data_IF_526349760073
#
_entry.id   IF_526349760073
#
_cell.length_a   1.000
_cell.length_b   1.000
_cell.length_c   1.000
_cell.angle_alpha   90.00
_cell.angle_beta   90.00
_cell.angle_gamma   90.00
#
_symmetry.space_group_name_H-M   'P 1'
#
loop_
_entity.id
_entity.type
_entity.pdbx_description
1 polymer ?
#
# COMPACT_ATOMS: atom_id res chain seq x y z
N UNK A 1 -40.15 7.95 -5.60
CA UNK A 1 -39.23 7.57 -6.15
C UNK A 1 -37.98 6.42 -5.79
N UNK A 2 -37.78 5.59 -6.81
CA UNK A 2 -36.98 4.32 -6.47
C UNK A 2 -35.59 4.37 -5.69
N UNK A 3 -36.00 3.44 -4.77
CA UNK A 3 -34.56 3.57 -4.08
C UNK A 3 -32.80 3.34 -5.26
N UNK A 4 -32.92 2.37 -6.20
CA UNK A 4 -32.01 2.63 -7.22
C UNK A 4 -31.90 3.92 -7.24
N UNK A 5 -33.13 5.18 -7.95
CA UNK A 5 -33.02 6.63 -8.72
C UNK A 5 -32.01 7.00 -7.70
N UNK A 6 -32.39 6.80 -6.05
CA UNK A 6 -31.57 7.84 -5.15
C UNK A 6 -30.02 7.40 -5.34
N UNK A 7 -30.06 5.97 -5.37
CA UNK A 7 -28.67 5.63 -5.17
C UNK A 7 -27.71 6.00 -6.10
N UNK A 8 -28.27 5.95 -7.49
CA UNK A 8 -27.37 6.57 -8.41
C UNK A 8 -27.23 8.02 -8.78
N UNK A 9 -27.94 9.24 -8.09
CA UNK A 9 -27.98 10.16 -8.03
C UNK A 9 -27.07 10.87 -6.80
N UNK A 10 -26.80 9.95 -5.90
CA UNK A 10 -25.82 9.70 -4.80
C UNK A 10 -24.63 9.92 -5.47
N UNK A 11 -24.38 7.98 -6.16
CA UNK A 11 -23.25 8.09 -6.54
C UNK A 11 -22.37 9.40 -7.52
N UNK A 12 -23.14 9.51 -8.79
CA UNK A 12 -22.75 10.67 -9.31
C UNK A 12 -22.00 12.07 -8.78
N UNK A 13 -23.27 12.31 -8.06
CA UNK A 13 -22.53 13.94 -6.92
C UNK A 13 -21.51 13.03 -6.06
N UNK A 14 -21.12 11.90 -5.68
CA UNK A 14 -19.90 11.70 -5.30
C UNK A 14 -18.62 11.77 -6.20
N UNK A 15 -18.86 11.63 -7.37
CA UNK A 15 -17.92 11.83 -8.02
C UNK A 15 -17.60 12.73 -8.43
N UNK A 16 -18.55 13.75 -8.88
CA UNK A 16 -18.57 15.25 -8.89
C UNK A 16 -17.84 15.54 -8.07
N UNK A 17 -17.73 15.63 -6.21
CA UNK A 17 -17.31 16.28 -5.54
C UNK A 17 -15.95 15.50 -5.34
N UNK A 18 -15.78 14.80 -5.57
CA UNK A 18 -14.39 13.61 -5.30
C UNK A 18 -14.02 13.17 -6.44
N UNK A 19 -13.44 13.70 -7.34
CA UNK A 19 -12.89 13.53 -8.60
C UNK A 19 -11.43 12.78 -8.60
N UNK A 20 -10.59 13.41 -8.18
CA UNK A 20 -9.22 12.70 -7.57
C UNK A 20 -9.01 11.89 -6.84
N UNK A 21 -10.28 11.98 -6.01
CA UNK A 21 -9.75 10.52 -4.87
C UNK A 21 -10.53 9.57 -5.64
N UNK A 22 -11.18 9.71 -6.41
CA UNK A 22 -12.26 8.12 -6.96
C UNK A 22 -11.15 7.81 -7.92
N UNK A 23 -10.24 9.06 -9.05
CA UNK A 23 -9.54 8.76 -9.38
C UNK A 23 -8.43 7.74 -9.08
N UNK A 24 -7.64 8.40 -7.81
CA UNK A 24 -6.45 7.52 -7.65
C UNK A 24 -6.39 6.36 -6.86
N UNK A 25 -7.31 6.42 -6.51
CA UNK A 25 -8.12 4.40 -6.01
C UNK A 25 -8.17 3.91 -7.10
N UNK A 26 -8.88 3.93 -8.34
CA UNK A 26 -9.18 3.57 -9.29
C UNK A 26 -7.63 3.22 -9.99
N UNK A 27 -6.71 4.22 -10.09
CA UNK A 27 -5.88 4.50 -10.59
C UNK A 27 -4.78 3.05 -10.30
N UNK A 28 -4.71 3.29 -8.77
CA UNK A 28 -4.27 1.78 -7.81
C UNK A 28 -4.91 0.70 -8.14
N UNK A 29 -5.86 0.46 -8.65
CA UNK A 29 -6.71 -0.63 -8.54
C UNK A 29 -5.81 -2.23 -9.33
N UNK A 30 -6.66 -3.23 -9.55
CA UNK A 30 -6.17 -4.34 -10.09
C UNK A 30 -7.44 -4.90 -10.19
N UNK A 31 -7.44 -5.90 -11.30
CA UNK A 31 -8.31 -6.61 -11.38
C UNK A 31 -8.15 -8.13 -10.78
N UNK A 32 -8.88 -8.68 -9.94
CA UNK A 32 -8.04 -9.96 -9.51
C UNK A 32 -8.60 -11.16 -10.34
N UNK A 33 -9.38 -11.11 -11.25
CA UNK A 33 -9.36 -12.14 -12.49
C UNK A 33 -8.20 -12.15 -13.79
N UNK A 34 -7.75 -11.12 -13.60
CA UNK A 34 -6.55 -10.90 -14.87
C UNK A 34 -5.13 -11.00 -14.03
N UNK A 35 -4.63 -12.10 -13.78
CA UNK A 35 -2.84 -12.12 -13.19
C UNK A 35 -1.93 -11.61 -13.95
N UNK A 36 -1.33 -10.74 -12.82
CA UNK A 36 -0.29 -9.73 -13.58
C UNK A 36 -0.95 -8.01 -14.11
N UNK A 37 -2.09 -8.36 -14.15
CA UNK A 37 -2.21 -6.77 -14.93
C UNK A 37 -2.51 -5.79 -13.48
N UNK A 38 -1.97 -4.64 -13.58
CA UNK A 38 -2.62 -3.00 -12.38
C UNK A 38 -2.42 -2.61 -13.75
N UNK A 39 -3.49 -1.34 -13.19
CA UNK A 39 -3.77 -0.41 -14.56
C UNK A 39 -2.49 0.44 -14.25
N UNK A 40 -1.92 0.63 -13.17
CA UNK A 40 -0.58 1.79 -12.74
C UNK A 40 0.64 0.79 -12.62
N UNK A 41 1.89 1.29 -12.95
CA UNK A 41 2.73 1.26 -11.93
C UNK A 41 3.52 2.37 -11.16
N UNK A 42 2.60 3.21 -10.94
CA UNK A 42 2.74 4.32 -10.26
C UNK A 42 2.53 4.24 -8.43
N UNK A 43 0.75 3.78 -8.28
CA UNK A 43 0.43 3.39 -7.06
C UNK A 43 -0.23 2.14 -6.87
N UNK A 44 -0.48 1.46 -5.24
CA UNK A 44 -1.43 0.68 -5.11
C UNK A 44 -2.15 0.90 -4.63
N UNK A 45 -3.66 0.48 -4.71
CA UNK A 45 -4.97 0.66 -3.80
C UNK A 45 -4.49 -0.75 -2.75
N UNK A 46 -4.87 -0.58 -1.94
CA UNK A 46 -5.27 -1.91 -0.85
C UNK A 46 -6.28 -1.33 -0.15
N UNK A 47 -6.91 -2.83 0.63
CA UNK A 47 -7.61 -3.34 1.27
C UNK A 47 -7.11 -3.91 2.59
N UNK A 48 -7.02 -3.88 3.67
CA UNK A 48 -6.35 -4.65 5.05
C UNK A 48 -6.97 -6.02 4.86
N UNK A 49 -8.51 -6.44 4.60
CA UNK A 49 -9.06 -7.62 4.22
C UNK A 49 -8.49 -8.63 3.49
N UNK A 50 -7.62 -8.31 2.38
CA UNK A 50 -6.87 -8.61 1.39
C UNK A 50 -5.76 -9.27 1.46
N UNK A 51 -5.48 -8.92 3.07
CA UNK A 51 -3.84 -9.57 3.51
C UNK A 51 -4.09 -11.09 3.24
N UNK A 52 -5.21 -11.73 3.08
CA UNK A 52 -5.00 -12.94 3.30
C UNK A 52 -5.09 -13.86 2.01
N UNK A 53 -4.12 -15.08 2.03
CA UNK A 53 -3.83 -15.52 3.16
C UNK A 53 -1.71 -15.23 2.51
N UNK A 54 -0.82 -15.94 3.19
CA UNK A 54 0.52 -15.29 2.79
C UNK A 54 1.02 -15.14 1.73
N UNK A 55 0.67 -15.80 0.20
CA UNK A 55 0.82 -15.23 -0.96
C UNK A 55 0.71 -13.52 -1.01
N UNK A 56 0.15 -13.17 -0.38
CA UNK A 56 -0.72 -11.33 -0.58
C UNK A 56 0.88 -10.26 -0.19
N UNK A 57 1.22 -10.90 0.96
CA UNK A 57 2.37 -10.24 1.63
C UNK A 57 3.36 -9.89 0.68
N UNK A 58 4.10 -11.35 -0.09
CA UNK A 58 4.85 -11.00 -1.38
C UNK A 58 4.41 -10.28 -2.67
N UNK A 59 3.21 -10.56 -2.83
CA UNK A 59 2.89 -9.74 -3.83
C UNK A 59 2.77 -8.60 -4.02
N UNK A 60 2.20 -7.68 -2.18
CA UNK A 60 2.55 -6.73 -1.92
C UNK A 60 3.53 -6.11 -1.93
N UNK A 61 4.65 -6.76 -1.54
CA UNK A 61 5.98 -5.81 -1.39
C UNK A 61 6.83 -6.08 -2.97
N UNK A 62 6.00 -7.19 -4.09
CA UNK A 62 6.58 -6.90 -5.20
C UNK A 62 5.85 -5.46 -5.74
N UNK A 63 4.62 -5.05 -5.72
CA UNK A 63 4.34 -4.05 -5.51
C UNK A 63 4.71 -2.70 -5.28
N UNK A 64 5.39 -2.66 -4.40
CA UNK A 64 5.92 -1.49 -3.52
C UNK A 64 7.24 -1.42 -3.91
N UNK A 65 7.63 -2.54 -4.18
CA UNK A 65 9.12 -2.47 -5.29
C UNK A 65 9.22 -1.58 -6.38
N UNK A 66 7.65 -2.37 -7.31
CA UNK A 66 7.44 -1.75 -8.75
C UNK A 66 7.18 -0.48 -8.79
N UNK A 67 6.82 0.22 -7.98
CA UNK A 67 6.39 1.94 -7.79
C UNK A 67 7.55 2.74 -7.51
N UNK A 68 8.69 2.22 -6.77
CA UNK A 68 9.72 3.25 -6.47
C UNK A 68 10.71 3.05 -7.73
N UNK A 69 10.25 2.64 -9.14
CA UNK A 69 10.91 2.56 -10.44
C UNK A 69 12.47 2.16 -10.21
N UNK A 70 12.75 1.40 -9.99
CA UNK A 70 13.88 0.29 -9.05
C UNK A 70 14.59 1.21 -7.86
N UNK A 71 14.32 1.87 -7.45
CA UNK A 71 15.18 2.35 -5.98
C UNK A 71 15.38 1.36 -4.49
N UNK A 72 13.91 0.57 -4.31
CA UNK A 72 13.78 -0.85 -3.82
C UNK A 72 13.33 -2.08 -4.94
N UNK A 73 14.23 -2.48 -4.87
CA UNK A 73 14.55 -4.22 -5.62
C UNK A 73 14.10 -5.00 -4.34
N UNK A 74 13.11 -5.54 -4.33
CA UNK A 74 12.89 -7.12 -3.55
C UNK A 74 13.09 -8.26 -4.17
N UNK A 75 14.00 -9.04 -3.71
CA UNK A 75 14.55 -10.59 -4.54
C UNK A 75 13.91 -11.41 -3.05
N UNK A 76 13.67 -12.56 -3.75
CA UNK A 76 13.95 -13.88 -2.63
C UNK A 76 13.34 -13.70 -1.68
N UNK A 77 11.85 -13.42 -1.65
CA UNK A 77 10.61 -13.12 -0.76
C UNK A 77 10.19 -14.65 -0.68
N UNK A 78 10.36 -15.03 0.52
CA UNK A 78 9.69 -16.39 1.24
C UNK A 78 9.25 -16.39 2.26
N UNK A 79 7.99 -17.24 2.74
CA UNK A 79 7.55 -16.96 4.02
C UNK A 79 7.37 -18.11 4.42
N UNK A 80 8.02 -18.42 6.05
CA UNK A 80 7.98 -19.54 6.85
C UNK A 80 7.15 -19.19 8.13
N UNK A 81 6.83 -20.26 8.87
CA UNK A 81 5.64 -19.96 10.03
C UNK A 81 6.48 -20.73 11.15
N UNK A 82 6.79 -20.65 12.10
CA UNK A 82 8.28 -20.89 13.52
C UNK A 82 7.13 -22.00 13.93
N UNK A 83 7.51 -22.83 15.07
CA UNK A 83 7.44 -23.41 15.99
C UNK A 83 5.66 -23.33 16.82
N UNK A 84 5.87 -21.80 17.30
CA UNK A 84 4.67 -20.90 17.46
C UNK A 84 3.53 -20.18 17.09
N UNK A 85 3.81 -20.86 15.84
CA UNK A 85 3.26 -20.32 14.48
C UNK A 85 2.80 -18.93 14.18
N UNK A 86 3.82 -18.14 14.57
CA UNK A 86 4.33 -17.08 13.91
C UNK A 86 4.62 -17.48 12.99
N UNK A 87 4.40 -15.86 11.54
CA UNK A 87 4.97 -15.70 10.40
C UNK A 87 5.69 -14.79 10.29
N UNK A 88 6.94 -15.12 9.35
CA UNK A 88 8.05 -14.58 9.13
C UNK A 88 7.94 -14.23 7.70
N UNK A 89 8.80 -13.11 7.22
CA UNK A 89 9.04 -12.91 5.78
C UNK A 89 10.36 -12.41 5.57
N UNK A 90 11.34 -13.67 5.38
CA UNK A 90 11.98 -13.12 4.73
C UNK A 90 12.56 -12.97 2.86
N UNK A 91 13.45 -11.75 3.04
CA UNK A 91 13.41 -11.76 1.40
C UNK A 91 15.18 -10.77 1.63
N UNK A 92 14.88 -10.27 0.36
CA UNK A 92 16.67 -9.22 0.17
C UNK A 92 15.68 -7.67 -0.80
N UNK A 93 16.23 -6.70 0.06
CA UNK A 93 15.96 -5.63 -0.83
C UNK A 93 17.08 -4.64 -0.84
N UNK A 94 17.62 -4.65 -2.42
CA UNK A 94 18.84 -4.21 -2.72
C UNK A 94 19.79 -4.67 -2.55
N UNK A 95 19.63 -6.12 -2.81
CA UNK A 95 20.90 -7.15 -2.19
C UNK A 95 20.73 -7.55 -0.83
N UNK A 96 20.52 -6.59 -0.11
CA UNK A 96 20.18 -6.69 1.97
C UNK A 96 19.84 -7.80 2.14
N UNK A 97 19.90 -8.44 2.77
CA UNK A 97 19.19 -9.61 3.81
C UNK A 97 18.00 -9.02 4.64
N UNK A 98 17.00 -9.18 4.93
CA UNK A 98 16.26 -8.99 5.87
C UNK A 98 15.18 -10.06 5.96
N UNK A 99 14.59 -10.12 7.61
CA UNK A 99 13.46 -10.49 8.29
C UNK A 99 12.54 -9.86 9.13
N UNK A 100 11.57 -10.17 8.15
CA UNK A 100 10.33 -9.35 9.34
C UNK A 100 9.55 -9.83 9.94
N UNK A 101 9.26 -10.06 11.47
CA UNK A 101 7.87 -10.66 11.83
C UNK A 101 6.84 -10.26 11.74
N UNK A 102 5.78 -11.16 11.26
CA UNK A 102 4.07 -10.97 10.71
C UNK A 102 3.59 -11.26 11.72
N UNK A 103 2.24 -11.29 12.16
CA UNK A 103 1.54 -11.87 13.02
C UNK A 103 1.32 -13.73 12.84
N UNK A 104 0.69 -14.37 13.99
CA UNK A 104 0.60 -15.89 13.87
C UNK A 104 -0.68 -15.94 12.64
N UNK A 105 -0.39 -17.10 12.12
CA UNK A 105 -1.30 -17.51 10.85
C UNK A 105 -2.40 -17.21 11.32
N UNK A 106 -3.06 -16.54 10.27
CA UNK A 106 -4.43 -16.37 9.92
C UNK A 106 -5.03 -15.22 10.27
N UNK A 107 -3.87 -14.14 11.20
CA UNK A 107 -3.98 -12.93 11.51
C UNK A 107 -3.49 -11.81 10.88
N UNK A 108 -3.83 -10.65 10.37
CA UNK A 108 -3.10 -9.74 9.53
C UNK A 108 -2.43 -9.20 10.86
N UNK A 109 -0.60 -8.74 9.78
CA UNK A 109 0.17 -7.95 10.63
C UNK A 109 0.25 -6.49 9.68
N UNK A 110 -0.70 -5.68 9.97
CA UNK A 110 -1.06 -4.40 9.58
C UNK A 110 0.36 -3.46 9.50
N UNK A 111 1.17 -3.66 10.75
CA UNK A 111 2.62 -3.24 10.86
C UNK A 111 3.56 -3.92 9.86
N UNK A 112 2.97 -4.70 9.12
CA UNK A 112 4.38 -5.26 7.91
C UNK A 112 4.05 -3.46 7.15
N UNK A 113 3.19 -3.43 6.74
CA UNK A 113 3.19 -2.01 6.09
C UNK A 113 3.66 -0.72 6.69
N UNK A 114 3.80 -0.66 7.58
CA UNK A 114 4.50 0.78 8.45
C UNK A 114 5.85 0.35 8.04
N UNK A 115 6.49 -1.08 7.90
CA UNK A 115 8.01 -0.96 8.20
C UNK A 115 8.34 -0.22 6.53
N UNK A 116 7.70 -0.11 5.82
CA UNK A 116 8.25 0.24 4.30
C UNK A 116 8.68 1.84 4.31
N UNK A 117 7.95 2.66 5.27
CA UNK A 117 8.34 4.00 6.15
C UNK A 117 9.65 4.37 6.18
N UNK A 118 10.81 2.91 6.34
CA UNK A 118 11.83 2.97 7.08
C UNK A 118 13.06 2.52 6.10
N UNK A 119 12.65 2.42 5.10
CA UNK A 119 12.96 1.36 3.44
C UNK A 119 13.94 2.70 3.00
N UNK A 120 13.26 3.89 3.02
CA UNK A 120 13.53 5.09 1.99
C UNK A 120 14.95 5.60 3.05
N UNK A 121 14.61 6.06 4.06
CA UNK A 121 15.94 6.02 5.05
C UNK A 121 17.03 5.28 4.86
N UNK A 122 16.86 4.20 5.06
CA UNK A 122 17.86 3.36 5.08
C UNK A 122 18.67 2.79 3.87
N UNK A 123 18.11 2.76 3.11
CA UNK A 123 18.63 2.70 1.52
C UNK A 123 18.55 4.24 0.52
N UNK A 124 18.87 4.97 1.52
CA UNK A 124 19.17 6.55 1.34
C UNK A 124 18.23 7.17 -0.43
N UNK A 125 17.32 6.30 -0.23
CA UNK A 125 16.16 6.62 -1.71
C UNK A 125 16.10 7.95 -2.22
N UNK A 126 15.73 8.72 -3.30
CA UNK A 126 15.65 10.20 -3.56
C UNK A 126 14.06 10.23 -2.65
N UNK A 127 12.95 9.16 -3.27
CA UNK A 127 11.49 9.29 -3.05
C UNK A 127 11.09 8.51 -1.82
N UNK A 128 9.99 8.55 -1.07
CA UNK A 128 9.46 7.86 -0.09
C UNK A 128 8.15 7.21 -0.41
N UNK A 129 7.80 6.69 0.41
CA UNK A 129 6.31 5.63 0.21
C UNK A 129 5.35 6.72 0.79
N UNK A 130 3.95 7.04 0.29
CA UNK A 130 3.35 8.14 0.41
C UNK A 130 1.80 6.91 0.81
N UNK A 131 0.97 7.76 2.01
CA UNK A 131 -0.15 7.41 2.15
C UNK A 131 -1.48 7.73 2.12
N UNK A 132 -2.74 7.53 1.27
CA UNK A 132 -4.27 8.12 1.15
C UNK A 132 -4.78 7.32 2.01
N UNK A 133 -5.79 7.89 2.83
CA UNK A 133 -7.12 7.26 1.92
C UNK A 133 -8.27 8.26 2.45
N UNK A 134 -9.87 7.56 2.23
CA UNK A 134 -10.85 8.56 2.14
C UNK A 134 -11.68 8.32 3.95
N UNK A 135 -11.29 8.25 4.67
CA UNK A 135 -11.93 7.80 5.86
C UNK A 135 -12.43 6.11 6.29
N UNK A 136 -11.82 5.62 5.33
CA UNK A 136 -12.18 3.80 4.86
C UNK A 136 -11.24 3.09 5.88
N UNK A 137 -11.46 2.02 5.43
CA UNK A 137 -10.32 0.51 5.63
C UNK A 137 -9.20 0.60 4.31
N UNK A 138 -9.30 1.22 3.26
CA UNK A 138 -8.90 1.44 2.20
C UNK A 138 -7.65 2.67 1.83
N UNK A 139 -6.80 1.64 1.35
CA UNK A 139 -6.07 3.23 1.17
C UNK A 139 -5.24 3.05 -0.15
N UNK A 140 -4.41 4.04 -0.22
CA UNK A 140 -3.27 4.26 -1.49
C UNK A 140 -2.54 4.17 -1.10
N UNK A 141 -1.31 3.89 -1.77
CA UNK A 141 0.25 3.72 -1.89
C UNK A 141 0.52 4.38 -2.77
N UNK A 142 1.84 5.24 -2.71
CA UNK A 142 2.70 5.78 -3.91
C UNK A 142 3.48 5.89 -3.12
N UNK A 143 4.51 6.56 -4.23
CA UNK A 143 6.39 6.50 -3.97
C UNK A 143 6.83 7.94 -4.82
N UNK A 144 6.92 8.66 -4.12
CA UNK A 144 7.62 10.78 -4.48
C UNK A 144 8.20 11.00 -3.99
N UNK A 145 9.31 11.95 -4.76
CA UNK A 145 10.25 13.03 -3.99
C UNK A 145 9.27 14.10 -3.39
N UNK A 146 9.60 15.10 -2.37
CA UNK A 146 9.40 15.98 -1.53
C UNK A 146 8.43 17.24 -2.35
N UNK A 147 9.07 17.06 -3.51
CA UNK A 147 8.48 18.33 -4.75
C UNK A 147 7.32 17.02 -5.15
N UNK A 148 6.80 16.62 -5.63
CA UNK A 148 6.31 15.32 -6.10
C UNK A 148 5.14 15.42 -5.63
N UNK A 149 5.02 14.97 -4.00
CA UNK A 149 4.31 15.01 -2.36
C UNK A 149 3.78 16.76 -3.04
N UNK A 150 4.51 17.62 -2.92
CA UNK A 150 4.24 19.05 -2.85
C UNK A 150 2.77 19.01 -4.03
N UNK A 151 3.78 18.91 -5.56
CA UNK A 151 2.93 19.48 -6.63
C UNK A 151 1.50 18.47 -6.43
N UNK A 152 1.55 17.13 -6.05
CA UNK A 152 0.13 16.25 -6.23
C UNK A 152 -0.73 16.82 -5.35
N UNK A 153 -0.19 16.99 -4.01
CA UNK A 153 -1.63 17.17 -3.08
C UNK A 153 -2.16 18.99 -3.61
N UNK A 154 -1.27 20.05 -4.19
CA UNK A 154 -1.46 21.26 -4.47
C UNK A 154 -2.37 20.81 -5.60
N UNK A 155 -2.26 19.95 -6.87
CA UNK A 155 -2.94 20.01 -7.80
C UNK A 155 -4.27 19.04 -7.86
N UNK A 156 -4.19 18.44 -6.90
CA UNK A 156 -5.57 17.33 -6.51
C UNK A 156 -6.11 17.89 -5.19
N UNK A 157 -5.78 18.91 -4.74
CA UNK A 157 -6.42 18.92 -3.68
C UNK A 157 -6.68 17.70 -2.31
N UNK A 158 -6.33 16.65 -2.51
CA UNK A 158 -5.95 15.70 -1.88
C UNK A 158 -4.74 16.09 -0.87
N UNK A 159 -4.61 15.22 0.69
CA UNK A 159 -4.17 15.42 2.30
C UNK A 159 -3.28 14.13 1.58
N UNK A 160 -2.37 13.96 0.59
CA UNK A 160 -1.50 12.89 0.65
C UNK A 160 -0.43 12.89 1.78
N UNK A 161 -0.57 11.86 2.72
CA UNK A 161 0.33 12.28 3.96
C UNK A 161 1.58 11.37 3.75
N UNK A 162 3.26 11.33 4.19
CA UNK A 162 4.17 10.25 4.26
C UNK A 162 3.91 9.03 5.18
N UNK A 163 4.14 7.66 4.10
CA UNK A 163 3.74 6.26 4.97
C UNK A 163 4.74 6.35 6.32
N UNK A 164 4.07 5.98 7.47
CA UNK A 164 4.66 6.43 8.54
C UNK A 164 4.13 7.07 9.40
N UNK A 165 3.86 8.44 9.15
CA UNK A 165 2.85 9.67 9.68
C UNK A 165 1.51 9.11 9.66
N UNK A 166 1.05 9.94 11.03
CA UNK A 166 -0.15 9.99 10.97
C UNK A 166 -1.02 8.41 12.28
N UNK A 167 -0.11 7.38 12.38
CA UNK A 167 -0.61 6.46 12.85
C UNK A 167 -1.34 5.63 12.07
N UNK A 168 -1.33 5.36 10.39
CA UNK A 168 -2.35 4.57 10.30
C UNK A 168 -1.98 3.18 10.30
N UNK A 169 -1.17 2.70 10.64
CA UNK A 169 -0.82 1.23 10.74
C UNK A 169 0.05 0.67 12.04
N UNK A 170 -0.26 -0.05 13.05
CA UNK A 170 0.37 -0.35 13.78
C UNK A 170 1.77 -0.27 14.02
N UNK A 171 2.61 0.19 14.98
CA UNK A 171 4.05 -0.06 14.88
C UNK A 171 5.01 -1.59 15.20
N UNK A 172 5.66 -1.88 14.31
CA UNK A 172 6.52 -2.96 14.19
C UNK A 172 6.80 -3.20 15.36
N UNK A 173 6.95 -4.77 16.01
CA UNK A 173 7.56 -4.86 17.10
C UNK A 173 9.16 -5.26 16.92
N UNK A 174 9.57 -5.08 18.06
CA UNK A 174 11.39 -4.87 17.82
C UNK A 174 11.86 -6.22 17.45
N UNK A 175 11.28 -6.62 16.99
CA UNK A 175 11.82 -8.20 16.31
C UNK A 175 11.02 -8.50 15.18
#
# INVERSE_FOLDING_TARGET
MSLKYHWKTKTEKFIENNPYSILYYTFGWRDPNIKKYNYTNKCLWFDLDFFEPNIQYKWFMERLGTITNGELLFTDITIETDAENWEWINFKVNGKQKRWKLEKSGYVADHFVQRFSNLSDEFQTKGKYTYFDNGGQQWVIDYATDEEQIEFNKKTGLKREWLGEGNHFAEPPKE
#
